data_IF_091499933156
#
_entry.id   IF_091499933156
#
_cell.length_a   1.000
_cell.length_b   1.000
_cell.length_c   1.000
_cell.angle_alpha   90.00
_cell.angle_beta   90.00
_cell.angle_gamma   90.00
#
_symmetry.space_group_name_H-M   'P 1'
#
loop_
_entity.id
_entity.type
_entity.pdbx_description
1 polymer ?
#
# COMPACT_ATOMS: atom_id res chain seq x y z
N UNK A 1 -6.40 8.24 -12.59
CA UNK A 1 -5.77 7.67 -12.09
C UNK A 1 -4.58 7.16 -12.65
N UNK A 2 -3.68 6.72 -12.45
CA UNK A 2 -2.07 6.96 -12.93
C UNK A 2 -1.28 6.31 -12.68
N UNK A 3 -1.14 6.32 -10.71
CA UNK A 3 -0.01 5.64 -9.76
C UNK A 3 -0.43 4.48 -9.64
N UNK A 4 -0.39 3.27 -10.01
CA UNK A 4 -0.63 2.20 -9.66
C UNK A 4 0.79 1.19 -8.50
N UNK A 5 1.53 2.14 -7.97
CA UNK A 5 2.27 1.31 -7.44
C UNK A 5 1.83 0.91 -6.41
N UNK A 6 2.16 -0.60 -5.78
CA UNK A 6 2.09 -1.73 -5.12
C UNK A 6 2.27 -0.96 -3.81
N UNK A 7 3.65 -0.48 -3.51
CA UNK A 7 4.20 0.29 -2.37
C UNK A 7 3.69 1.75 -2.12
N UNK A 8 2.88 2.22 -1.35
CA UNK A 8 2.29 3.24 -0.92
C UNK A 8 3.53 4.44 0.04
N UNK A 9 4.29 3.29 0.20
CA UNK A 9 4.84 4.35 1.62
C UNK A 9 6.10 3.03 1.87
N UNK A 10 7.54 3.82 1.91
CA UNK A 10 8.38 3.48 2.61
C UNK A 10 9.38 4.11 3.64
N UNK A 11 9.13 3.85 4.52
CA UNK A 11 9.96 5.19 5.83
C UNK A 11 11.19 4.25 6.52
N UNK A 12 11.67 4.10 6.30
CA UNK A 12 13.07 3.55 6.41
C UNK A 12 13.54 3.76 8.17
N UNK A 13 13.15 4.76 9.03
CA UNK A 13 13.99 4.80 10.02
C UNK A 13 12.92 6.61 10.90
N UNK A 14 12.42 6.33 11.90
CA UNK A 14 12.27 7.46 12.23
C UNK A 14 11.92 7.31 13.81
N UNK A 15 12.61 8.59 14.60
CA UNK A 15 12.99 9.15 15.74
C UNK A 15 11.12 9.22 16.72
N UNK A 16 11.02 8.57 17.80
CA UNK A 16 9.87 9.13 18.49
C UNK A 16 9.36 10.53 19.06
N UNK A 17 8.97 11.40 19.62
CA UNK A 17 8.66 11.77 20.47
C UNK A 17 8.82 11.91 21.56
N UNK A 18 8.70 12.46 22.76
CA UNK A 18 9.11 12.53 24.25
C UNK A 18 7.75 11.80 24.91
N UNK A 19 6.53 11.64 24.32
CA UNK A 19 5.40 10.67 24.40
C UNK A 19 5.49 9.39 23.70
N UNK A 20 6.58 9.18 22.96
CA UNK A 20 7.27 7.72 22.30
C UNK A 20 6.11 7.43 21.24
N UNK A 21 5.66 8.56 20.40
CA UNK A 21 4.81 8.77 18.85
C UNK A 21 5.24 9.13 18.30
N UNK A 22 5.05 8.62 17.07
CA UNK A 22 5.32 8.91 15.70
C UNK A 22 4.10 9.39 14.50
N UNK A 23 4.03 10.24 13.94
CA UNK A 23 2.96 10.59 13.06
C UNK A 23 3.81 10.73 11.48
N UNK A 24 2.54 10.10 10.27
CA UNK A 24 3.53 10.39 9.03
C UNK A 24 2.21 10.94 8.20
N UNK A 25 2.22 11.93 7.67
CA UNK A 25 1.19 11.93 6.11
C UNK A 25 1.50 11.02 5.23
N UNK A 26 0.94 10.46 4.26
CA UNK A 26 1.20 9.54 2.98
C UNK A 26 0.12 9.90 1.76
N UNK A 27 0.54 10.34 0.68
CA UNK A 27 -0.56 10.68 -0.31
C UNK A 27 -0.64 8.86 -0.69
N UNK A 28 -2.14 8.22 -0.76
CA UNK A 28 -1.80 6.90 -1.09
C UNK A 28 -1.60 7.14 -2.71
N UNK A 29 -1.20 5.89 -3.11
CA UNK A 29 -1.11 5.49 -4.96
C UNK A 29 -2.65 5.40 -5.22
N UNK A 30 -3.40 5.62 -6.20
CA UNK A 30 -4.48 5.06 -7.07
C UNK A 30 -5.13 4.23 -6.91
N UNK A 31 -4.60 2.92 -6.54
CA UNK A 31 -4.49 1.95 -6.23
C UNK A 31 -6.30 1.99 -5.14
N UNK A 32 -7.10 1.04 -5.44
CA UNK A 32 -8.08 0.95 -4.65
C UNK A 32 -7.89 -0.32 -4.63
N UNK A 33 -7.20 -0.63 -3.36
CA UNK A 33 -6.92 -2.00 -2.76
C UNK A 33 -7.03 -2.12 -1.43
N UNK A 34 -6.97 -3.25 -0.34
CA UNK A 34 -6.31 -3.51 0.64
C UNK A 34 -5.06 -3.34 0.95
N UNK A 35 -4.60 -2.25 2.03
CA UNK A 35 -3.27 -2.22 2.26
C UNK A 35 -2.60 -2.60 3.62
N UNK A 36 -1.20 -3.25 4.04
CA UNK A 36 -0.86 -3.87 5.08
C UNK A 36 -0.04 -2.67 5.34
N UNK A 37 0.00 -2.96 6.23
CA UNK A 37 0.81 -1.27 7.39
C UNK A 37 1.80 -1.97 8.06
N UNK A 38 2.82 -2.30 8.53
CA UNK A 38 3.87 -2.69 9.13
C UNK A 38 4.71 -1.68 9.63
N UNK A 39 4.66 -1.73 11.33
CA UNK A 39 6.08 -0.94 11.83
C UNK A 39 6.67 -1.73 12.87
N UNK A 40 7.84 -1.53 12.52
CA UNK A 40 9.23 -2.00 13.53
C UNK A 40 9.49 -0.90 14.53
N UNK A 41 9.33 -1.28 16.04
CA UNK A 41 10.01 -0.52 16.73
C UNK A 41 11.49 -1.05 17.43
N UNK A 42 12.45 -0.23 17.76
CA UNK A 42 13.42 -0.72 18.37
C UNK A 42 13.71 0.27 19.55
N UNK A 43 14.23 -0.12 20.66
CA UNK A 43 15.39 0.61 21.73
C UNK A 43 16.49 -0.41 21.86
N UNK A 44 17.27 -0.16 22.91
CA UNK A 44 18.56 -0.69 22.98
C UNK A 44 18.15 -2.22 23.55
N UNK A 45 17.12 -2.35 24.57
CA UNK A 45 16.77 -3.76 24.54
C UNK A 45 15.51 -4.26 24.33
N UNK A 46 14.69 -4.02 23.59
CA UNK A 46 13.64 -4.39 22.83
C UNK A 46 13.47 -3.98 21.75
N UNK A 47 12.59 -5.01 20.97
CA UNK A 47 11.53 -4.64 19.45
C UNK A 47 10.12 -4.70 19.74
N UNK A 48 9.87 -4.33 18.73
CA UNK A 48 8.13 -4.26 18.77
C UNK A 48 7.70 -4.11 17.24
N UNK A 49 6.90 -5.63 16.85
CA UNK A 49 5.81 -5.37 15.93
C UNK A 49 4.34 -4.77 15.86
N UNK A 50 4.43 -3.82 15.24
CA UNK A 50 2.61 -3.38 14.95
C UNK A 50 2.32 -3.64 13.40
N UNK A 51 1.04 -4.40 13.11
CA UNK A 51 0.32 -4.59 11.75
C UNK A 51 -1.32 -3.79 11.99
N UNK A 52 -0.97 -3.07 10.67
CA UNK A 52 -2.39 -2.61 10.74
C UNK A 52 -2.73 -3.54 9.28
N UNK A 53 -4.68 -2.94 9.01
CA UNK A 53 -4.97 -2.97 7.56
C UNK A 53 -6.29 -2.16 7.02
N UNK A 54 -5.98 -1.19 6.13
CA UNK A 54 -7.11 -0.66 5.68
C UNK A 54 -7.47 -0.80 3.94
N UNK A 55 -8.62 -0.65 3.71
CA UNK A 55 -9.27 -1.17 2.60
C UNK A 55 -9.55 1.07 1.74
N UNK A 56 -8.76 0.95 0.61
CA UNK A 56 -8.80 2.18 -0.09
C UNK A 56 -9.94 2.07 -1.03
N UNK A 57 -11.23 2.48 -1.11
CA UNK A 57 -12.21 2.19 -2.19
C UNK A 57 -12.98 3.92 -2.63
N UNK A 58 -13.66 3.63 -3.68
CA UNK A 58 -14.68 4.70 -4.05
C UNK A 58 -16.18 4.42 -3.71
N UNK A 59 -16.67 5.42 -3.97
CA UNK A 59 -18.06 4.91 -3.78
C UNK A 59 -18.58 3.92 -5.30
N UNK A 60 -18.13 4.03 -6.60
CA UNK A 60 -18.33 3.45 -7.27
C UNK A 60 -16.97 3.13 -8.20
N UNK A 61 -16.28 1.78 -8.54
CA UNK A 61 -15.32 1.84 -8.82
C UNK A 61 -15.24 0.67 -10.10
N UNK A 62 -14.53 0.86 -11.03
CA UNK A 62 -13.86 -0.23 -12.17
C UNK A 62 -13.04 -1.00 -11.53
N UNK A 63 -13.12 -2.70 -11.96
CA UNK A 63 -12.03 -3.34 -11.47
C UNK A 63 -11.83 -4.18 -13.08
N UNK A 64 -11.10 -3.51 -13.63
CA UNK A 64 -10.79 -4.69 -15.09
C UNK A 64 -9.48 -5.65 -14.73
N UNK A 65 -9.56 -7.14 -14.61
CA UNK A 65 -8.80 -7.88 -14.75
C UNK A 65 -8.28 -8.27 -15.79
N UNK A 66 -7.25 -7.70 -16.63
CA UNK A 66 -6.66 -8.10 -17.51
C UNK A 66 -5.14 -9.18 -17.41
N UNK A 67 -5.53 -10.23 -18.60
CA UNK A 67 -4.32 -11.55 -18.13
C UNK A 67 -3.45 -10.81 -17.69
N UNK A 68 -2.59 -11.37 -17.46
CA UNK A 68 -1.23 -10.72 -16.40
C UNK A 68 0.20 -10.80 -17.97
N UNK A 69 -0.53 -12.10 -18.89
CA UNK A 69 0.72 -11.69 -19.64
C UNK A 69 0.17 -11.91 -21.38
N UNK A 70 0.25 -11.15 -22.50
CA UNK A 70 0.08 -11.82 -23.66
C UNK A 70 1.27 -11.94 -24.61
N UNK A 71 1.13 -12.69 -25.78
CA UNK A 71 2.01 -12.95 -26.36
C UNK A 71 2.03 -11.78 -27.91
N UNK A 72 2.86 -11.92 -28.41
CA UNK A 72 2.74 -11.00 -29.31
C UNK A 72 1.57 -11.76 -30.92
N UNK A 73 0.41 -10.87 -30.92
CA UNK A 73 -0.50 -11.15 -31.93
C UNK A 73 -1.68 -11.82 -31.21
N UNK A 74 -1.05 -12.16 -29.90
CA UNK A 74 -2.84 -12.23 -28.90
C UNK A 74 -3.76 -11.67 -28.69
N UNK A 75 -4.97 -11.70 -28.65
CA UNK A 75 -6.44 -10.91 -28.82
C UNK A 75 -6.95 -11.24 -27.29
N UNK A 76 -7.10 -9.99 -26.53
CA UNK A 76 -7.95 -9.99 -25.21
C UNK A 76 -9.47 -9.97 -25.39
N UNK A 77 -10.25 -10.19 -24.78
CA UNK A 77 -11.07 -9.22 -24.57
C UNK A 77 -11.49 -9.28 -23.23
N UNK A 78 -11.41 -8.01 -22.56
CA UNK A 78 -11.54 -7.53 -20.69
C UNK A 78 -12.90 -6.88 -21.00
N UNK A 79 -13.22 -8.16 -19.83
CA UNK A 79 -15.55 -7.19 -19.10
C UNK A 79 -14.34 -6.30 -17.97
N UNK A 80 -15.31 -5.56 -18.14
CA UNK A 80 -15.55 -4.66 -17.01
C UNK A 80 -16.44 -5.06 -15.79
#
# INVERSE_FOLDING_TARGET
RSNFNPLACWIPSSITNSSGRVSFEIKLPDNLTRYRVWAFATNDKQYGLGEMSFTVQLPIMIRPSPPRFLNYGDTAHISV
#
